data_IF_628121640226
#
_entry.id   IF_628121640226
#
_cell.length_a   1.000
_cell.length_b   1.000
_cell.length_c   1.000
_cell.angle_alpha   90.00
_cell.angle_beta   90.00
_cell.angle_gamma   90.00
#
_symmetry.space_group_name_H-M   'P 1'
#
loop_
_entity.id
_entity.type
_entity.pdbx_description
1 polymer ?
#
# COMPACT_ATOMS: atom_id res chain seq x y z
N UNK A 1 23.76 -51.57 -24.94
CA UNK A 1 24.79 -51.23 -24.11
C UNK A 1 25.71 -51.89 -24.92
N UNK A 2 27.42 -51.01 -24.92
CA UNK A 2 28.56 -51.98 -25.25
C UNK A 2 28.49 -53.08 -24.67
N UNK A 3 29.46 -54.33 -25.19
CA UNK A 3 29.71 -55.56 -24.43
C UNK A 3 31.44 -55.42 -24.03
N UNK A 4 31.79 -55.45 -22.87
CA UNK A 4 32.69 -55.27 -22.38
C UNK A 4 33.62 -56.38 -22.71
N UNK A 5 34.56 -56.43 -23.75
CA UNK A 5 35.45 -57.92 -23.81
C UNK A 5 36.59 -57.66 -24.27
N UNK A 6 37.18 -56.54 -23.23
CA UNK A 6 38.95 -56.16 -23.12
C UNK A 6 39.31 -55.34 -22.10
N UNK A 7 40.26 -55.30 -21.74
CA UNK A 7 40.68 -54.17 -20.34
C UNK A 7 40.39 -52.19 -20.95
N UNK A 8 40.98 -52.78 -22.82
CA UNK A 8 40.79 -51.63 -23.19
C UNK A 8 39.47 -50.85 -23.22
N UNK A 9 38.02 -51.89 -23.02
CA UNK A 9 37.24 -51.43 -23.28
C UNK A 9 36.44 -50.94 -21.78
N UNK A 10 37.32 -52.00 -20.97
CA UNK A 10 36.39 -51.06 -19.93
C UNK A 10 37.08 -50.33 -18.93
N UNK A 11 38.64 -49.84 -19.65
CA UNK A 11 39.27 -48.51 -19.40
C UNK A 11 38.83 -47.35 -19.89
N UNK A 12 37.77 -47.34 -20.83
CA UNK A 12 37.09 -46.64 -21.95
C UNK A 12 35.67 -45.92 -21.34
N UNK A 13 35.24 -47.47 -20.35
CA UNK A 13 33.81 -47.17 -20.02
C UNK A 13 33.75 -46.48 -18.65
N UNK A 14 34.84 -46.66 -17.79
CA UNK A 14 35.39 -46.20 -16.70
C UNK A 14 35.47 -44.59 -16.89
N UNK A 15 35.93 -44.32 -17.85
CA UNK A 15 36.16 -42.95 -17.70
C UNK A 15 34.96 -42.42 -18.50
N UNK A 16 34.17 -43.12 -19.39
CA UNK A 16 33.43 -41.83 -19.95
C UNK A 16 32.43 -42.19 -18.82
N UNK A 17 32.04 -42.91 -17.81
CA UNK A 17 31.32 -43.20 -16.53
C UNK A 17 32.01 -41.84 -15.57
N UNK A 18 33.18 -41.49 -15.48
CA UNK A 18 33.82 -40.87 -14.41
C UNK A 18 33.16 -39.46 -14.73
N UNK A 19 33.71 -39.02 -16.36
CA UNK A 19 33.02 -37.88 -17.04
C UNK A 19 31.72 -37.75 -17.03
N UNK A 20 30.34 -38.76 -16.97
CA UNK A 20 29.61 -38.67 -16.97
C UNK A 20 28.93 -38.46 -15.51
N UNK A 21 30.21 -38.88 -14.60
CA UNK A 21 29.37 -38.61 -12.95
C UNK A 21 29.79 -37.23 -12.51
N UNK A 22 30.79 -36.70 -13.26
CA UNK A 22 31.30 -35.58 -12.82
C UNK A 22 30.10 -34.29 -13.37
N UNK A 23 29.88 -34.60 -14.59
CA UNK A 23 28.69 -33.49 -15.17
C UNK A 23 27.40 -33.40 -14.69
N UNK A 24 27.12 -34.79 -13.91
CA UNK A 24 25.85 -34.81 -13.09
C UNK A 24 26.30 -34.05 -12.15
N UNK A 25 27.36 -34.34 -11.22
CA UNK A 25 27.36 -33.80 -9.80
C UNK A 25 27.45 -32.29 -10.12
N UNK A 26 27.76 -31.44 -11.03
CA UNK A 26 28.01 -30.35 -11.15
C UNK A 26 26.51 -29.63 -11.85
N UNK A 27 25.70 -30.58 -12.63
CA UNK A 27 24.23 -30.31 -12.31
C UNK A 27 23.43 -30.22 -10.91
N UNK A 28 24.02 -30.92 -10.34
CA UNK A 28 23.03 -31.59 -9.28
C UNK A 28 23.21 -30.25 -8.05
N UNK A 29 24.77 -29.97 -8.20
CA UNK A 29 24.61 -28.75 -7.62
C UNK A 29 24.29 -27.36 -7.95
N UNK A 30 24.45 -27.17 -9.16
CA UNK A 30 23.69 -25.86 -9.77
C UNK A 30 22.31 -26.01 -9.40
N UNK A 31 21.36 -27.29 -9.65
CA UNK A 31 19.60 -27.17 -9.07
C UNK A 31 19.72 -26.77 -7.85
N UNK A 32 21.02 -27.83 -6.66
CA UNK A 32 20.54 -27.20 -5.55
C UNK A 32 20.84 -25.59 -4.94
N UNK A 33 22.01 -25.92 -5.55
CA UNK A 33 22.09 -23.56 -5.10
C UNK A 33 20.56 -23.06 -6.09
N UNK A 34 19.89 -23.20 -7.16
CA UNK A 34 18.76 -22.50 -8.02
C UNK A 34 17.47 -22.89 -6.92
N UNK A 35 17.62 -24.40 -6.00
CA UNK A 35 16.08 -24.79 -5.47
C UNK A 35 16.84 -23.56 -4.23
N UNK A 36 17.60 -23.76 -3.45
CA UNK A 36 17.80 -22.63 -2.14
C UNK A 36 17.87 -21.63 -2.13
N UNK A 37 18.04 -21.21 -3.28
CA UNK A 37 17.80 -19.76 -3.82
C UNK A 37 16.53 -19.23 -4.24
N UNK A 38 15.33 -20.25 -4.74
CA UNK A 38 14.66 -20.02 -4.92
C UNK A 38 13.51 -20.20 -3.53
N UNK A 39 14.03 -21.11 -2.63
CA UNK A 39 13.51 -20.76 -1.02
C UNK A 39 13.67 -19.60 -0.65
N UNK A 40 14.69 -18.85 -0.46
CA UNK A 40 14.91 -17.67 0.23
C UNK A 40 13.54 -16.37 0.18
N UNK A 41 13.15 -16.15 1.14
CA UNK A 41 12.11 -15.33 1.31
C UNK A 41 11.84 -14.25 0.25
N UNK A 42 12.56 -13.92 0.03
CA UNK A 42 13.21 -12.43 -1.03
C UNK A 42 12.22 -12.76 -2.11
N UNK A 43 13.21 -14.29 -2.15
CA UNK A 43 12.64 -14.30 -4.03
C UNK A 43 11.15 -15.06 -4.02
N UNK A 44 10.47 -15.94 -3.07
CA UNK A 44 9.41 -16.26 -2.98
C UNK A 44 8.27 -14.99 -3.22
N UNK A 45 8.80 -13.78 -1.98
CA UNK A 45 7.81 -12.56 -2.07
C UNK A 45 8.09 -11.83 -3.82
N UNK A 46 9.16 -12.14 -4.43
CA UNK A 46 9.19 -11.67 -5.88
C UNK A 46 8.72 -11.83 -6.59
N UNK A 47 8.47 -13.37 -6.34
CA UNK A 47 7.60 -14.35 -7.56
C UNK A 47 6.34 -14.38 -7.04
N UNK A 48 5.83 -13.92 -5.88
CA UNK A 48 4.53 -13.63 -5.17
C UNK A 48 3.61 -12.84 -5.54
N UNK A 49 5.12 -11.01 -6.28
CA UNK A 49 4.50 -10.17 -6.63
C UNK A 49 4.11 -10.04 -7.86
N UNK A 50 5.38 -10.38 -8.53
CA UNK A 50 5.12 -10.52 -10.35
C UNK A 50 4.16 -11.59 -10.58
N UNK A 51 3.61 -12.73 -10.11
CA UNK A 51 2.32 -13.46 -10.12
C UNK A 51 1.04 -12.36 -10.13
N UNK A 52 1.33 -12.10 -8.58
CA UNK A 52 0.28 -11.07 -8.32
C UNK A 52 -0.16 -9.64 -9.20
N UNK A 53 1.08 -9.28 -9.25
CA UNK A 53 0.75 -7.98 -10.88
C UNK A 53 0.16 -8.74 -11.91
N UNK A 54 0.68 -9.44 -12.58
CA UNK A 54 0.13 -10.53 -13.93
C UNK A 54 -1.52 -10.95 -13.43
N UNK A 55 -2.37 -10.85 -12.56
CA UNK A 55 -3.72 -11.26 -12.58
C UNK A 55 -4.15 -9.52 -12.24
N UNK A 56 -5.15 -9.12 -12.98
CA UNK A 56 -5.93 -8.47 -13.32
C UNK A 56 -6.78 -8.38 -11.69
N UNK A 57 -7.63 -9.40 -11.11
CA UNK A 57 -7.97 -9.83 -10.36
C UNK A 57 -7.50 -9.15 -8.78
N UNK A 58 -6.32 -9.83 -8.79
CA UNK A 58 -5.68 -9.23 -7.40
C UNK A 58 -4.78 -8.01 -7.44
N UNK A 59 -4.70 -7.42 -8.59
CA UNK A 59 -4.24 -6.16 -8.48
C UNK A 59 -5.58 -5.00 -8.12
N UNK A 60 -6.83 -5.85 -8.48
CA UNK A 60 -8.04 -4.94 -7.93
C UNK A 60 -8.13 -5.18 -6.49
N UNK A 61 -8.20 -5.93 -6.26
CA UNK A 61 -7.91 -6.56 -4.42
C UNK A 61 -7.02 -5.68 -3.75
N UNK A 62 -5.90 -5.51 -4.26
CA UNK A 62 -4.88 -4.59 -3.32
C UNK A 62 -4.85 -2.82 -3.46
N UNK A 63 -5.64 -2.85 -4.87
CA UNK A 63 -6.02 -1.40 -4.85
C UNK A 63 -7.29 -1.21 -3.89
N UNK A 64 -8.19 -1.76 -4.11
CA UNK A 64 -9.52 -1.65 -2.48
C UNK A 64 -9.26 -2.00 -1.26
N UNK A 65 -8.30 -2.89 -1.21
CA UNK A 65 -7.75 -3.06 0.16
C UNK A 65 -6.86 -1.94 0.35
N UNK A 66 -5.95 -1.37 -0.33
CA UNK A 66 -5.02 -0.28 0.18
C UNK A 66 -6.01 1.48 0.16
N UNK A 67 -6.98 1.13 -0.59
CA UNK A 67 -7.91 2.29 -0.46
C UNK A 67 -8.50 2.76 0.61
N UNK A 68 -8.75 1.34 1.02
CA UNK A 68 -9.56 0.82 2.75
C UNK A 68 -8.59 1.00 3.97
N UNK A 69 -7.15 0.82 3.83
CA UNK A 69 -6.44 0.58 4.95
C UNK A 69 -5.88 2.15 4.82
N UNK A 70 -6.17 3.30 3.75
CA UNK A 70 -5.59 4.64 3.57
C UNK A 70 -6.74 5.56 4.41
N UNK A 71 -8.07 4.84 4.10
CA UNK A 71 -8.96 5.40 4.09
C UNK A 71 -9.03 5.29 5.92
N UNK A 72 -9.03 4.10 6.19
CA UNK A 72 -8.40 3.62 7.90
C UNK A 72 -7.91 4.51 8.55
N UNK A 73 -6.60 4.74 7.87
CA UNK A 73 -6.09 5.57 8.35
C UNK A 73 -6.24 6.65 8.81
N UNK A 74 -6.36 7.73 8.01
CA UNK A 74 -6.92 9.07 7.61
C UNK A 74 -8.20 8.96 8.16
N UNK A 75 -9.15 8.51 8.51
CA UNK A 75 -9.99 8.38 9.47
C UNK A 75 -9.96 8.38 10.60
N UNK A 76 -9.35 7.15 11.35
CA UNK A 76 -8.76 7.00 12.20
C UNK A 76 -8.13 8.25 13.13
N UNK A 77 -7.09 9.22 12.05
CA UNK A 77 -6.10 10.13 12.10
C UNK A 77 -7.14 11.69 12.61
N UNK A 78 -8.10 11.49 11.49
CA UNK A 78 -9.15 12.27 11.69
C UNK A 78 -10.23 12.30 13.16
N UNK A 79 -10.83 11.05 13.45
CA UNK A 79 -12.12 11.05 14.09
C UNK A 79 -11.31 10.11 15.68
N UNK A 80 -10.08 9.59 16.01
CA UNK A 80 -9.93 8.81 16.88
C UNK A 80 -8.78 9.63 17.44
N UNK A 81 -7.74 10.14 16.73
CA UNK A 81 -6.34 10.09 17.12
C UNK A 81 -6.46 11.52 18.26
N UNK A 82 -5.44 11.51 18.92
CA UNK A 82 -5.67 12.84 20.26
C UNK A 82 -5.63 14.56 19.28
N UNK A 83 -6.44 14.95 18.56
CA UNK A 83 -6.45 16.39 17.56
C UNK A 83 -7.62 16.48 17.92
N UNK A 84 -7.76 17.04 18.77
CA UNK A 84 -8.57 18.72 18.93
C UNK A 84 -8.48 19.54 17.98
N UNK A 85 -7.44 19.62 17.28
CA UNK A 85 -7.00 20.79 16.46
C UNK A 85 -7.31 20.65 15.18
N UNK A 86 -7.22 19.73 14.52
CA UNK A 86 -7.41 18.64 12.90
C UNK A 86 -8.84 19.02 12.66
N UNK A 87 -9.85 18.61 13.50
CA UNK A 87 -11.54 18.24 13.07
C UNK A 87 -11.76 20.03 13.22
N UNK A 88 -11.61 20.61 14.36
CA UNK A 88 -11.48 22.04 13.89
C UNK A 88 -11.14 23.34 13.29
N UNK A 89 -9.74 22.83 12.86
CA UNK A 89 -9.42 23.68 11.52
C UNK A 89 -9.96 23.24 10.03
N UNK A 90 -10.80 22.15 10.26
CA UNK A 90 -11.09 21.48 8.85
C UNK A 90 -12.44 21.97 8.68
N UNK A 91 -13.37 21.73 9.88
CA UNK A 91 -15.05 22.64 10.05
C UNK A 91 -14.51 23.93 10.28
N UNK A 92 -13.71 24.92 10.73
CA UNK A 92 -13.20 25.78 10.57
C UNK A 92 -13.41 26.72 9.71
N UNK A 93 -12.32 25.82 8.93
CA UNK A 93 -11.91 26.73 7.37
C UNK A 93 -13.37 25.87 5.84
N UNK A 94 -14.21 24.98 6.46
CA UNK A 94 -15.26 24.83 5.70
C UNK A 94 -16.46 26.28 6.10
N UNK A 95 -16.63 26.56 7.29
CA UNK A 95 -17.45 27.43 7.50
C UNK A 95 -16.95 29.05 7.24
N UNK A 96 -15.50 29.20 7.61
CA UNK A 96 -14.86 30.36 7.12
C UNK A 96 -14.64 30.58 5.70
N UNK A 97 -14.81 29.57 4.13
CA UNK A 97 -14.92 29.68 3.11
C UNK A 97 -16.53 29.94 3.03
N UNK A 98 -17.53 29.66 3.42
CA UNK A 98 -19.09 29.64 3.35
C UNK A 98 -19.33 31.06 3.76
N UNK A 99 -18.82 31.38 5.32
CA UNK A 99 -19.38 33.40 5.48
C UNK A 99 -18.76 34.04 4.54
N UNK A 100 -17.18 33.69 3.76
CA UNK A 100 -16.33 34.63 3.16
C UNK A 100 -17.28 34.66 1.93
N UNK A 101 -17.81 33.22 1.22
CA UNK A 101 -18.29 33.38 -0.07
C UNK A 101 -19.74 34.21 0.06
N UNK A 102 -20.56 34.00 1.27
CA UNK A 102 -21.32 35.07 1.02
C UNK A 102 -22.00 36.74 1.46
N UNK A 103 -20.54 36.61 2.13
CA UNK A 103 -20.05 37.96 2.64
C UNK A 103 -19.68 38.61 1.03
N UNK A 104 -18.99 37.85 0.56
CA UNK A 104 -18.39 38.63 -1.00
C UNK A 104 -19.24 38.82 -1.91
N UNK A 105 -20.41 37.38 -1.66
CA UNK A 105 -21.63 37.87 -2.70
C UNK A 105 -22.76 38.76 -2.76
N UNK A 106 -22.87 39.18 -1.09
CA UNK A 106 -23.86 39.43 -0.62
C UNK A 106 -24.06 40.29 1.08
N UNK A 107 -23.16 41.42 0.70
CA UNK A 107 -22.63 41.92 1.77
C UNK A 107 -23.43 42.52 2.33
N UNK A 108 -24.32 43.19 2.10
CA UNK A 108 -26.09 43.71 2.36
C UNK A 108 -26.69 43.04 3.13
N UNK A 109 -26.90 41.58 3.10
CA UNK A 109 -27.41 40.64 3.96
C UNK A 109 -26.80 39.93 4.92
N UNK A 110 -25.44 39.77 5.02
CA UNK A 110 -24.90 39.74 6.08
C UNK A 110 -24.68 40.78 7.18
N UNK A 111 -24.98 42.37 6.80
CA UNK A 111 -24.80 43.25 7.62
C UNK A 111 -26.11 43.67 8.08
N UNK A 112 -27.47 43.08 7.98
CA UNK A 112 -28.64 42.92 8.32
C UNK A 112 -29.30 41.57 9.33
N UNK A 113 -28.42 40.80 8.97
CA UNK A 113 -28.37 39.48 9.83
C UNK A 113 -27.46 39.79 10.90
N UNK A 114 -25.99 40.41 10.82
CA UNK A 114 -25.39 40.66 12.15
C UNK A 114 -25.97 41.82 13.09
N UNK A 115 -26.46 42.49 11.74
CA UNK A 115 -27.47 43.67 12.86
C UNK A 115 -28.82 43.31 13.98
N UNK A 116 -29.33 42.18 13.30
CA UNK A 116 -30.23 41.34 13.81
C UNK A 116 -29.65 40.73 15.22
N UNK A 117 -28.73 39.90 15.01
CA UNK A 117 -28.09 39.03 15.66
C UNK A 117 -27.96 40.22 17.20
N UNK A 118 -26.95 40.97 16.58
CA UNK A 118 -26.41 41.59 17.73
C UNK A 118 -27.40 42.87 18.26
N UNK A 119 -28.48 42.93 17.47
CA UNK A 119 -29.20 43.49 18.00
C UNK A 119 -30.31 42.61 18.84
N UNK A 120 -30.33 41.62 18.63
CA UNK A 120 -31.13 40.64 19.56
C UNK A 120 -30.69 40.08 21.19
N UNK A 121 -28.92 40.18 21.11
CA UNK A 121 -28.20 39.73 22.31
C UNK A 121 -27.72 41.09 22.96
N UNK A 122 -27.93 42.33 22.46
CA UNK A 122 -27.37 43.58 23.13
C UNK A 122 -28.62 44.12 23.39
N UNK A 123 -29.94 44.20 22.97
CA UNK A 123 -30.93 44.46 23.71
C UNK A 123 -31.83 43.63 24.88
N UNK A 124 -30.86 42.33 24.72
CA UNK A 124 -31.37 41.65 25.85
C UNK A 124 -30.98 41.61 27.52
N UNK A 125 -29.84 42.58 27.46
CA UNK A 125 -29.29 42.72 28.50
C UNK A 125 -29.57 44.54 29.16
N UNK A 126 -30.78 45.43 28.84
CA UNK A 126 -31.35 46.23 29.07
C UNK A 126 -32.72 46.84 29.42
N UNK A 127 -33.27 45.68 29.60
CA UNK A 127 -34.56 44.66 30.05
C UNK A 127 -34.67 44.97 31.47
N UNK A 128 -33.61 44.75 32.07
CA UNK A 128 -33.46 44.81 33.76
C UNK A 128 -32.54 45.54 33.76
N UNK A 129 -33.70 46.95 34.39
CA UNK A 129 -33.81 47.23 35.38
C UNK A 129 -35.10 48.62 35.55
#
# INVERSE_FOLDING_TARGET
MKNINSKKDLEKAIYALAQLQSAQGELLKAQFERSIESLKPVNIIKNSFNNMVKSPDLLKNIISTSVGLTSGYVSNKIFVGNSRNIIRKFIGGIIQVGVTTIVSSNPEAVKRVGHKIIGTIFHRGSQKK
#
